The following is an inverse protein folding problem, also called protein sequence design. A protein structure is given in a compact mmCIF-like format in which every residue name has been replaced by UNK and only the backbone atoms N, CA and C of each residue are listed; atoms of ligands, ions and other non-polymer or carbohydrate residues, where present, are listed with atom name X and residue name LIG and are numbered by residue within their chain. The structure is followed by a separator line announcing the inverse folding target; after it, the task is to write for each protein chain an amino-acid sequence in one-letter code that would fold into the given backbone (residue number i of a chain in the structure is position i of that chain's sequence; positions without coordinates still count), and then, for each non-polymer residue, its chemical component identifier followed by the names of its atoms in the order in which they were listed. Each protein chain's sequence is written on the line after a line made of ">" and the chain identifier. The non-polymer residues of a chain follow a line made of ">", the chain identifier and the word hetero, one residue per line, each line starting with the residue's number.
data_IF_105694508034
#
_entry.id   IF_105694508034
#
_cell.length_a   1.000
_cell.length_b   1.000
_cell.length_c   1.000
_cell.angle_alpha   90.00
_cell.angle_beta   90.00
_cell.angle_gamma   90.00
#
_symmetry.space_group_name_H-M   'P 1'
#
loop_
_entity.id
_entity.type
_entity.pdbx_description
1 polymer ?
#
# COMPACT_ATOMS: atom_id res chain seq x y z
N UNK A 1 12.98 -60.29 -33.43
CA UNK A 1 11.65 -60.24 -32.60
C UNK A 1 11.89 -58.80 -31.71
N UNK A 2 10.80 -57.61 -31.38
CA UNK A 2 10.82 -56.53 -31.60
C UNK A 2 11.54 -56.16 -30.42
N UNK A 3 12.47 -55.48 -30.21
CA UNK A 3 13.07 -53.98 -29.32
C UNK A 3 12.00 -53.09 -29.09
N UNK A 4 10.80 -52.29 -29.39
CA UNK A 4 10.28 -50.97 -28.89
C UNK A 4 9.95 -50.84 -27.73
N UNK A 5 9.89 -52.07 -27.29
CA UNK A 5 9.10 -52.20 -26.08
C UNK A 5 9.49 -51.71 -24.63
N UNK A 6 10.97 -51.73 -24.74
CA UNK A 6 11.31 -51.07 -23.45
C UNK A 6 12.02 -49.83 -23.23
N UNK A 7 11.54 -48.87 -24.26
CA UNK A 7 11.75 -47.49 -24.03
C UNK A 7 10.68 -46.40 -23.84
N UNK A 8 10.35 -47.38 -23.37
CA UNK A 8 8.20 -46.41 -23.78
C UNK A 8 8.32 -45.91 -21.84
N UNK A 9 8.88 -47.43 -20.93
CA UNK A 9 8.66 -47.17 -19.73
C UNK A 9 9.72 -46.66 -19.01
N UNK A 10 10.11 -45.66 -19.28
CA UNK A 10 11.14 -44.34 -18.61
C UNK A 10 11.05 -43.66 -19.06
N UNK A 11 10.43 -42.92 -20.26
CA UNK A 11 10.11 -41.38 -20.62
C UNK A 11 8.78 -41.05 -19.98
N UNK A 12 8.28 -41.94 -19.41
CA UNK A 12 7.23 -41.23 -18.11
C UNK A 12 7.31 -40.76 -17.18
N UNK A 13 8.63 -41.01 -16.24
CA UNK A 13 8.87 -40.92 -15.22
C UNK A 13 10.04 -39.41 -15.01
N UNK A 14 10.18 -38.85 -16.15
CA UNK A 14 10.99 -37.45 -16.07
C UNK A 14 10.11 -36.32 -16.11
N UNK A 15 8.81 -36.95 -16.46
CA UNK A 15 8.03 -35.47 -16.83
C UNK A 15 7.37 -35.10 -15.13
N UNK A 16 7.03 -36.07 -14.13
CA UNK A 16 6.39 -35.60 -12.95
C UNK A 16 7.57 -35.48 -11.98
N UNK A 17 8.34 -34.29 -11.93
CA UNK A 17 9.49 -33.61 -10.95
C UNK A 17 9.70 -32.71 -11.45
N UNK A 18 9.06 -31.79 -12.01
CA UNK A 18 8.80 -30.19 -12.62
C UNK A 18 7.84 -28.95 -12.51
N UNK A 19 6.57 -29.80 -11.38
CA UNK A 19 5.61 -28.71 -10.64
C UNK A 19 5.89 -28.37 -9.75
N UNK A 20 6.92 -27.14 -9.88
CA UNK A 20 7.19 -26.36 -8.78
C UNK A 20 6.23 -25.90 -8.27
N UNK A 21 5.40 -25.60 -7.39
CA UNK A 21 4.39 -25.01 -7.29
C UNK A 21 4.81 -23.90 -7.39
N UNK A 22 4.69 -22.46 -8.15
CA UNK A 22 5.11 -21.19 -7.85
C UNK A 22 3.74 -20.68 -7.10
N UNK A 23 3.73 -21.18 -5.42
CA UNK A 23 3.42 -20.40 -4.51
C UNK A 23 3.30 -18.56 -5.01
N UNK A 24 2.57 -18.38 -5.48
CA UNK A 24 2.40 -17.16 -5.98
C UNK A 24 1.77 -16.58 -4.75
N UNK A 25 2.82 -16.16 -3.61
CA UNK A 25 2.02 -15.48 -2.27
C UNK A 25 1.11 -14.13 -2.65
N UNK A 26 -0.17 -14.10 -2.14
CA UNK A 26 -1.10 -13.10 -2.04
C UNK A 26 -0.61 -12.04 -2.26
N UNK A 27 -0.34 -10.83 -3.66
CA UNK A 27 0.37 -10.07 -3.27
C UNK A 27 0.16 -8.60 -2.76
N UNK A 28 0.39 -8.59 -1.66
CA UNK A 28 0.34 -7.97 -0.75
C UNK A 28 1.85 -6.98 -0.50
N UNK A 29 1.82 -5.68 0.07
CA UNK A 29 2.97 -4.74 0.38
C UNK A 29 3.95 -5.60 1.60
N UNK A 30 5.00 -6.33 1.56
CA UNK A 30 5.63 -6.23 2.71
C UNK A 30 6.32 -5.33 3.51
N UNK A 31 6.86 -4.90 4.22
CA UNK A 31 7.09 -3.97 5.50
C UNK A 31 7.73 -3.03 4.87
N UNK A 32 9.10 -3.61 3.73
CA UNK A 32 10.12 -2.85 3.47
C UNK A 32 9.55 -1.90 2.17
N UNK A 33 8.11 -2.03 1.09
CA UNK A 33 7.59 -1.78 0.17
C UNK A 33 6.90 -0.92 1.35
N UNK A 34 6.19 -1.24 2.26
CA UNK A 34 5.71 -0.21 2.81
C UNK A 34 6.30 0.75 3.12
N UNK A 35 7.56 0.77 3.68
CA UNK A 35 8.43 2.06 4.34
C UNK A 35 8.20 2.65 2.84
N UNK A 36 8.75 2.20 1.67
CA UNK A 36 9.50 2.59 0.40
C UNK A 36 7.77 3.52 -0.39
N UNK A 37 6.73 2.89 0.01
CA UNK A 37 5.85 3.81 -0.76
C UNK A 37 5.54 5.09 0.39
N UNK A 38 5.77 4.68 1.65
CA UNK A 38 5.20 5.87 2.34
C UNK A 38 6.15 6.92 2.55
N UNK A 39 7.68 7.02 1.79
CA UNK A 39 8.58 8.10 2.14
C UNK A 39 8.65 8.22 0.14
N UNK A 40 8.36 7.65 -0.48
CA UNK A 40 8.01 7.87 -1.62
C UNK A 40 6.50 8.98 -1.97
N UNK A 41 5.54 8.68 -1.00
CA UNK A 41 4.34 9.47 -0.88
C UNK A 41 4.53 11.12 -0.38
N UNK A 42 5.58 10.97 0.72
CA UNK A 42 5.73 12.05 1.33
C UNK A 42 6.94 13.00 0.45
N UNK A 43 8.09 12.23 -0.15
CA UNK A 43 8.95 12.63 -1.20
C UNK A 43 8.26 13.58 -2.53
N UNK A 44 6.89 12.90 -3.04
CA UNK A 44 6.03 13.56 -4.15
C UNK A 44 5.54 14.54 -3.36
N UNK A 45 5.46 15.38 -2.37
CA UNK A 45 4.67 16.23 -1.92
C UNK A 45 2.78 16.06 -1.50
N UNK A 46 2.91 14.55 -1.26
CA UNK A 46 1.16 13.97 -1.19
C UNK A 46 1.30 13.97 0.45
N UNK A 47 -0.07 14.72 0.92
CA UNK A 47 -0.28 14.44 2.39
C UNK A 47 -1.35 14.15 2.47
N UNK A 48 -0.84 13.32 3.86
CA UNK A 48 -2.51 13.03 4.55
C UNK A 48 -2.75 14.07 5.26
N UNK A 49 -4.16 14.67 5.57
CA UNK A 49 -5.00 14.66 6.51
C UNK A 49 -5.74 14.19 7.15
N UNK A 50 -6.00 13.74 8.80
CA UNK A 50 -6.82 13.19 9.49
C UNK A 50 -7.03 13.49 10.85
N UNK A 51 -7.71 13.21 11.85
CA UNK A 51 -7.71 13.31 12.92
C UNK A 51 -7.17 11.51 14.35
N UNK A 52 -6.64 11.84 14.90
CA UNK A 52 -6.59 10.78 16.21
C UNK A 52 -7.14 9.92 16.58
N UNK A 53 -8.78 11.02 16.64
CA UNK A 53 -9.74 10.05 17.19
C UNK A 53 -10.64 9.32 15.97
N UNK A 54 -10.32 9.72 14.49
CA UNK A 54 -11.16 9.37 13.68
C UNK A 54 -10.62 7.61 13.11
N UNK A 55 -11.90 6.82 13.22
CA UNK A 55 -11.89 5.38 13.20
C UNK A 55 -10.94 5.30 11.22
N UNK A 56 -11.36 5.94 10.20
CA UNK A 56 -10.80 5.77 9.02
C UNK A 56 -9.37 6.18 8.91
N UNK A 57 -9.27 7.05 9.73
CA UNK A 57 -7.68 7.51 9.96
C UNK A 57 -7.17 6.79 9.89
N UNK A 58 -7.48 5.58 11.18
CA UNK A 58 -6.88 4.67 11.79
C UNK A 58 -6.73 3.28 10.96
N UNK A 59 -8.17 3.16 9.97
CA UNK A 59 -8.12 2.01 9.05
C UNK A 59 -6.62 2.25 8.21
N UNK A 60 -6.66 3.69 7.47
CA UNK A 60 -5.56 4.02 6.57
C UNK A 60 -3.89 3.78 7.64
N UNK A 61 -3.59 3.98 8.23
CA UNK A 61 -2.41 4.61 9.55
C UNK A 61 -2.30 2.03 9.49
N UNK A 62 -3.24 1.43 9.67
CA UNK A 62 -3.16 0.07 10.00
C UNK A 62 -2.62 0.00 8.30
N UNK A 63 -3.09 0.34 7.30
CA UNK A 63 -2.37 -0.37 6.17
C UNK A 63 -0.70 -0.26 6.29
N UNK A 64 -0.46 0.56 6.64
CA UNK A 64 0.91 1.24 6.58
C UNK A 64 1.36 0.19 7.51
N UNK A 65 1.24 0.39 8.42
CA UNK A 65 1.47 0.05 9.95
C UNK A 65 2.66 0.88 10.70
N UNK A 66 3.08 1.00 12.05
CA UNK A 66 3.66 2.09 12.39
C UNK A 66 5.12 2.36 11.45
N UNK A 67 5.49 1.32 11.58
CA UNK A 67 6.83 1.86 10.52
C UNK A 67 7.24 2.20 9.31
N UNK A 68 6.31 2.20 8.29
CA UNK A 68 5.55 2.86 7.29
C UNK A 68 5.19 4.31 7.47
N UNK A 69 4.12 3.91 8.09
CA UNK A 69 3.68 5.41 8.70
C UNK A 69 4.28 6.71 9.34
N UNK A 70 5.14 6.31 9.72
CA UNK A 70 5.81 7.43 10.56
C UNK A 70 6.92 7.98 9.31
N UNK A 71 6.67 7.98 8.10
CA UNK A 71 7.35 8.64 7.16
C UNK A 71 6.23 9.33 6.32
N UNK A 72 4.88 9.02 6.55
CA UNK A 72 3.65 9.82 5.87
C UNK A 72 3.86 11.39 6.68
N UNK A 73 3.67 12.23 5.89
CA UNK A 73 3.22 13.29 5.86
C UNK A 73 1.94 14.12 6.34
N UNK A 74 2.02 13.72 7.44
CA UNK A 74 0.80 13.63 8.25
C UNK A 74 0.39 14.86 8.90
N UNK A 75 -0.60 15.55 8.56
CA UNK A 75 -0.99 16.58 9.65
C UNK A 75 -2.19 16.10 10.35
N UNK A 76 -2.47 16.39 11.77
CA UNK A 76 -3.14 16.43 12.98
C UNK A 76 -4.29 17.54 12.64
N UNK A 77 -5.60 17.14 12.65
CA UNK A 77 -6.46 18.49 11.99
C UNK A 77 -7.43 18.42 13.15
N UNK A 78 -7.27 17.35 14.39
CA UNK A 78 -7.82 17.60 15.60
C UNK A 78 -7.63 18.67 16.79
N UNK A 79 -8.10 19.26 17.40
CA UNK A 79 -7.65 19.82 18.60
C UNK A 79 -7.23 18.64 19.45
N UNK A 80 -6.63 18.74 20.61
CA UNK A 80 -6.20 17.85 21.69
C UNK A 80 -7.37 17.31 22.49
N UNK A 81 -8.42 17.75 22.80
CA UNK A 81 -9.11 17.68 23.08
C UNK A 81 -10.60 17.10 22.13
N UNK A 82 -10.50 17.12 20.75
CA UNK A 82 -11.35 16.72 20.01
C UNK A 82 -11.99 17.28 18.97
N UNK A 83 -12.43 18.39 19.63
CA UNK A 83 -14.08 19.34 19.91
C UNK A 83 -13.84 19.97 18.30
N UNK A 84 -12.80 20.66 18.11
CA UNK A 84 -12.39 21.69 17.25
C UNK A 84 -11.04 20.56 15.84
N UNK A 85 -10.95 21.82 14.86
CA UNK A 85 -10.46 21.35 13.79
C UNK A 85 -9.05 22.58 14.21
N UNK A 86 -7.79 22.13 14.13
CA UNK A 86 -6.65 23.00 13.95
C UNK A 86 -6.95 24.23 12.48
N UNK A 87 -6.20 25.61 12.81
CA UNK A 87 -6.97 26.28 12.01
C UNK A 87 -5.43 25.49 10.71
N UNK A 88 -4.47 25.22 10.62
CA UNK A 88 -4.08 25.03 9.78
C UNK A 88 -4.69 24.09 8.82
N UNK A 89 -5.74 23.23 9.37
CA UNK A 89 -6.86 22.07 8.44
C UNK A 89 -7.64 22.97 7.50
N UNK A 90 -8.34 24.29 8.82
CA UNK A 90 -9.14 25.38 8.41
C UNK A 90 -8.89 26.01 7.23
N UNK A 91 -7.53 26.70 7.20
CA UNK A 91 -7.32 27.28 6.05
C UNK A 91 -6.61 26.74 5.00
N UNK A 92 -6.62 25.31 5.31
CA UNK A 92 -6.15 24.47 3.86
C UNK A 92 -7.86 23.86 3.68
N UNK A 93 -8.60 24.14 4.36
CA UNK A 93 -10.14 24.25 3.82
C UNK A 93 -10.28 22.37 3.58
N UNK A 94 -10.20 21.57 4.79
CA UNK A 94 -10.35 20.64 4.69
C UNK A 94 -11.38 19.99 5.63
N UNK A 95 -12.36 19.63 4.74
CA UNK A 95 -13.92 19.27 5.43
C UNK A 95 -14.00 17.59 5.93
N UNK A 96 -12.79 16.85 5.35
CA UNK A 96 -13.28 15.36 5.87
C UNK A 96 -11.62 14.95 6.03
N UNK A 97 -12.16 13.33 7.09
CA UNK A 97 -10.96 12.86 7.18
C UNK A 97 -10.87 11.61 6.78
N UNK A 98 -10.22 10.68 6.54
CA UNK A 98 -8.77 11.41 6.21
C UNK A 98 -8.84 11.95 4.57
N UNK A 99 -8.15 12.92 4.23
CA UNK A 99 -8.29 13.14 2.79
C UNK A 99 -6.56 13.71 2.40
N UNK A 100 -6.50 12.95 1.69
CA UNK A 100 -5.17 12.48 0.65
C UNK A 100 -5.39 14.03 -0.41
N UNK A 101 -3.81 14.63 -0.35
CA UNK A 101 -3.43 16.08 -0.77
C UNK A 101 -2.27 15.73 -1.66
N UNK A 102 -2.63 15.22 -3.20
CA UNK A 102 -1.52 15.37 -3.84
C UNK A 102 -1.16 16.83 -4.47
N UNK A 103 0.52 16.85 -4.61
CA UNK A 103 0.69 17.72 -5.04
C UNK A 103 0.46 18.90 -6.11
N UNK A 104 -0.56 18.23 -7.24
CA UNK A 104 -0.94 19.48 -8.31
C UNK A 104 -2.13 19.98 -7.46
N UNK A 105 -2.74 19.82 -5.94
CA UNK A 105 -3.85 19.97 -5.17
C UNK A 105 -5.16 18.83 -5.61
N UNK A 106 -5.11 18.30 -6.36
CA UNK A 106 -6.14 16.97 -6.54
C UNK A 106 -5.99 16.43 -4.94
N UNK A 107 -7.36 15.93 -4.25
CA UNK A 107 -7.64 15.81 -3.14
C UNK A 107 -8.36 14.30 -3.28
N UNK A 108 -8.39 13.25 -2.72
CA UNK A 108 -8.93 12.03 -2.63
C UNK A 108 -9.56 12.14 -0.87
N UNK A 109 -10.62 11.19 -0.87
CA UNK A 109 -11.38 11.57 0.46
C UNK A 109 -11.26 9.79 0.85
N UNK A 110 -11.05 9.68 2.21
CA UNK A 110 -11.27 8.17 2.72
C UNK A 110 -10.16 7.28 2.99
N UNK A 111 -10.18 6.10 2.64
CA UNK A 111 -9.61 5.25 2.88
C UNK A 111 -9.14 4.66 1.64
N UNK A 112 -7.62 4.58 1.54
CA UNK A 112 -7.00 3.90 0.05
C UNK A 112 -6.33 2.83 -0.37
N UNK A 113 -6.48 1.91 -0.47
CA UNK A 113 -5.38 0.65 -0.66
C UNK A 113 -4.23 1.21 -0.98
N UNK A 114 -2.64 0.45 -0.54
CA UNK A 114 -1.34 0.71 -1.10
C UNK A 114 -1.52 1.00 -2.11
N UNK A 115 -1.67 -0.13 -2.93
CA UNK A 115 -1.71 -0.32 -4.56
C UNK A 115 -2.23 0.66 -5.13
N UNK A 116 -3.32 1.73 -4.49
CA UNK A 116 -4.32 2.95 -5.45
C UNK A 116 -3.01 3.87 -4.99
N UNK A 117 -2.88 3.98 -4.05
CA UNK A 117 -2.00 5.09 -3.88
C UNK A 117 -0.49 5.15 -4.68
N UNK A 118 0.08 3.62 -4.46
CA UNK A 118 1.28 3.59 -5.32
C UNK A 118 1.02 3.90 -7.21
N UNK A 119 0.00 3.25 -7.07
CA UNK A 119 -0.16 3.97 -8.74
C UNK A 119 -0.65 5.08 -9.02
N UNK A 120 -1.20 5.83 -7.82
CA UNK A 120 -1.93 7.38 -8.39
C UNK A 120 -0.34 8.12 -8.05
N UNK A 121 0.58 7.92 -6.92
CA UNK A 121 1.63 8.53 -6.94
C UNK A 121 2.77 8.13 -8.06
N UNK A 122 2.71 7.15 -8.86
CA UNK A 122 3.68 6.62 -10.05
C UNK A 122 4.84 5.66 -9.23
N UNK A 123 4.65 5.35 -7.67
CA UNK A 123 5.14 4.66 -7.32
C UNK A 123 5.68 3.28 -7.81
N UNK A 124 6.68 2.97 -8.09
CA UNK A 124 7.31 1.90 -8.37
C UNK A 124 7.34 0.70 -8.05
N UNK A 125 6.33 -0.66 -7.81
CA UNK A 125 6.44 -1.69 -7.10
C UNK A 125 7.45 -2.98 -7.37
N UNK A 126 8.08 -2.71 -8.76
CA UNK A 126 9.02 -3.67 -9.03
C UNK A 126 10.34 -4.09 -8.65
N UNK A 127 10.78 -3.10 -8.00
CA UNK A 127 11.96 -3.05 -7.46
C UNK A 127 12.23 -3.59 -6.51
#
# INVERSE_FOLDING_TARGET
>A
MNNKILAVGFLMITIFLLSAASCSKPAGFDTEQKVALAKHLTDSGIKLYGAFWCGHCGDQKNLFGEEAFQYIDYTECSTPDGTAQTEVCIEEGITSYPTWEFANGERIFGVYPLKELAEKSGFNTDK
#
